data_IF_206876942164
#
_entry.id   IF_206876942164
#
_cell.length_a   1.000
_cell.length_b   1.000
_cell.length_c   1.000
_cell.angle_alpha   90.00
_cell.angle_beta   90.00
_cell.angle_gamma   90.00
#
_symmetry.space_group_name_H-M   'P 1'
#
loop_
_entity.id
_entity.type
_entity.pdbx_description
1 polymer ?
#
# COMPACT_ATOMS: atom_id res chain seq x y z
N UNK A 1 9.43 -20.40 -0.09
CA UNK A 1 9.23 -18.73 -0.46
C UNK A 1 7.96 -18.13 0.88
N UNK A 2 9.00 -17.63 1.85
CA UNK A 2 8.26 -16.90 2.69
C UNK A 2 7.07 -15.88 2.75
N UNK A 3 6.67 -16.21 1.95
CA UNK A 3 5.20 -15.42 1.64
C UNK A 3 3.82 -16.08 0.24
N UNK A 4 2.97 -15.91 0.20
CA UNK A 4 1.80 -16.23 -0.98
C UNK A 4 1.09 -15.12 -1.19
N UNK A 5 0.75 -14.52 -2.36
CA UNK A 5 0.09 -13.80 -3.28
C UNK A 5 -1.22 -14.28 -3.57
N UNK A 6 -2.01 -13.68 -3.74
CA UNK A 6 -3.37 -14.58 -3.64
C UNK A 6 -4.52 -13.60 -4.41
N UNK A 7 -5.51 -13.19 -5.13
CA UNK A 7 -6.75 -12.77 -5.40
C UNK A 7 -7.41 -12.32 -4.39
N UNK A 8 -8.12 -11.47 -3.54
CA UNK A 8 -8.78 -11.83 -2.22
C UNK A 8 -10.16 -12.24 -2.99
N UNK A 9 -10.84 -13.02 -2.54
CA UNK A 9 -12.17 -13.84 -3.02
C UNK A 9 -13.26 -12.57 -2.66
N UNK A 10 -13.07 -11.91 -1.44
CA UNK A 10 -14.17 -10.56 -1.26
C UNK A 10 -13.27 -9.45 -1.23
N UNK A 11 -13.37 -8.96 -2.64
CA UNK A 11 -12.74 -7.58 -3.03
C UNK A 11 -13.47 -6.49 -2.48
N UNK A 12 -12.38 -5.17 -1.75
CA UNK A 12 -12.99 -4.11 -1.68
C UNK A 12 -14.14 -2.99 -2.75
N UNK A 13 -14.69 -2.62 -2.55
CA UNK A 13 -15.72 -1.61 -3.33
C UNK A 13 -14.37 -0.54 -3.82
N UNK A 14 -13.91 -0.85 -4.72
CA UNK A 14 -12.81 -0.31 -5.64
C UNK A 14 -13.75 0.04 -7.14
N UNK A 15 -12.93 1.09 -8.12
CA UNK A 15 -13.06 1.06 -9.18
C UNK A 15 -12.92 0.25 -10.41
N UNK A 16 -13.46 -0.29 -11.45
CA UNK A 16 -13.09 -1.66 -12.55
C UNK A 16 -11.71 -1.30 -13.04
N UNK A 17 -11.33 -2.39 -13.34
CA UNK A 17 -10.03 -2.69 -13.87
C UNK A 17 -9.10 -2.93 -12.48
N UNK A 18 -9.65 -2.49 -11.87
CA UNK A 18 -8.13 -2.90 -10.04
C UNK A 18 -8.66 -4.55 -9.71
N UNK A 19 -7.21 -4.88 -9.36
CA UNK A 19 -7.24 -6.37 -8.86
C UNK A 19 -7.14 -6.14 -7.43
N UNK A 20 -7.41 -6.42 -6.62
CA UNK A 20 -7.78 -6.72 -4.87
C UNK A 20 -6.69 -7.85 -5.03
N UNK A 21 -5.12 -7.71 -4.57
CA UNK A 21 -4.54 -8.43 -4.11
C UNK A 21 -4.24 -8.90 -2.84
N UNK A 22 -3.78 -9.89 -2.00
CA UNK A 22 -3.42 -10.09 -0.09
C UNK A 22 -2.07 -10.79 -0.70
N UNK A 23 -0.94 -9.87 -0.16
CA UNK A 23 0.18 -10.96 0.27
C UNK A 23 0.23 -11.36 1.46
N UNK A 24 0.34 -12.08 1.96
CA UNK A 24 0.37 -13.05 2.84
C UNK A 24 2.48 -13.69 3.34
N UNK A 25 2.53 -13.04 4.89
CA UNK A 25 3.66 -13.24 4.74
C UNK A 25 3.75 -14.56 5.92
N UNK A 26 4.67 -15.48 5.76
CA UNK A 26 5.47 -16.39 7.27
C UNK A 26 6.05 -15.38 8.37
N UNK A 27 6.62 -13.84 7.49
CA UNK A 27 7.64 -12.86 8.90
C UNK A 27 6.28 -12.10 9.05
N UNK A 28 7.11 -11.42 10.01
CA UNK A 28 6.31 -9.93 10.49
C UNK A 28 6.87 -9.14 9.22
N UNK A 29 5.98 -8.25 9.27
CA UNK A 29 5.99 -7.51 7.82
C UNK A 29 6.88 -5.74 8.42
N UNK A 30 6.55 -5.60 9.91
CA UNK A 30 6.71 -4.54 10.38
C UNK A 30 7.99 -4.88 11.70
N UNK A 31 9.50 -4.16 11.09
CA UNK A 31 10.51 -4.62 11.58
C UNK A 31 10.60 -3.44 12.99
N UNK A 32 10.96 -3.41 14.05
CA UNK A 32 10.68 -2.28 14.97
C UNK A 32 12.00 -1.61 14.57
N UNK A 33 13.42 -2.53 14.04
CA UNK A 33 14.62 -2.25 14.27
C UNK A 33 14.31 -0.78 12.66
N UNK A 34 13.61 -0.78 12.47
CA UNK A 34 13.52 0.00 11.03
C UNK A 34 12.99 0.95 11.29
N UNK A 35 12.47 1.44 12.45
CA UNK A 35 11.56 2.41 13.44
C UNK A 35 12.84 3.24 14.15
N UNK A 36 12.47 4.82 13.80
CA UNK A 36 13.05 5.56 14.25
C UNK A 36 13.00 6.46 15.68
N UNK A 37 11.45 5.61 16.33
CA UNK A 37 11.40 5.64 17.41
C UNK A 37 10.23 5.01 17.89
N UNK A 38 10.10 4.82 19.38
CA UNK A 38 9.36 3.66 19.84
C UNK A 38 7.44 4.31 19.53
N UNK A 39 6.81 5.47 19.55
CA UNK A 39 5.84 6.10 18.65
C UNK A 39 5.60 5.54 17.86
N UNK A 40 7.19 5.80 16.67
CA UNK A 40 6.09 5.49 14.94
C UNK A 40 6.00 4.34 14.68
N UNK A 41 6.73 3.10 15.51
CA UNK A 41 5.98 1.87 15.79
C UNK A 41 5.04 2.00 16.36
N UNK A 42 4.51 2.54 17.57
CA UNK A 42 3.07 1.89 18.09
C UNK A 42 1.82 2.83 16.83
N UNK A 43 2.12 3.71 16.42
CA UNK A 43 1.44 4.64 15.59
C UNK A 43 0.99 3.99 14.06
N UNK A 44 2.32 3.47 13.61
CA UNK A 44 2.37 2.16 12.73
C UNK A 44 0.91 0.84 12.86
N UNK A 45 0.99 0.59 13.85
CA UNK A 45 0.32 -0.71 14.48
C UNK A 45 -1.23 -0.50 14.42
N UNK A 46 -1.31 1.25 15.29
CA UNK A 46 -2.48 1.79 15.44
C UNK A 46 -3.45 2.11 14.54
N UNK A 47 -2.72 2.87 13.32
CA UNK A 47 -3.62 3.58 12.14
C UNK A 47 -2.93 2.57 10.82
N UNK A 48 -2.27 1.81 10.73
CA UNK A 48 -1.62 0.51 9.78
C UNK A 48 -0.57 1.65 8.87
N UNK A 49 -0.24 1.28 8.15
CA UNK A 49 0.61 1.87 6.53
C UNK A 49 -0.10 1.65 5.82
N UNK A 50 0.01 2.95 4.64
CA UNK A 50 -0.80 2.52 2.86
C UNK A 50 0.30 3.54 2.44
N UNK A 51 0.39 3.50 0.98
CA UNK A 51 0.90 4.23 0.45
C UNK A 51 0.45 4.09 -1.46
N UNK A 52 1.02 4.99 -2.34
CA UNK A 52 0.66 5.38 -3.63
C UNK A 52 2.11 4.67 -4.20
N UNK A 53 2.29 3.83 -5.50
CA UNK A 53 3.35 3.60 -6.43
C UNK A 53 2.51 3.69 -7.70
N UNK A 54 3.47 4.49 -8.28
CA UNK A 54 3.32 4.89 -10.18
C UNK A 54 1.68 4.92 -10.26
N UNK A 55 1.15 6.55 -9.55
CA UNK A 55 -0.17 7.03 -10.05
C UNK A 55 -0.07 7.31 -11.32
N UNK A 56 -1.39 7.09 -12.23
CA UNK A 56 -1.44 7.87 -13.40
C UNK A 56 -1.90 9.37 -13.12
N UNK A 57 -1.48 10.12 -14.39
CA UNK A 57 -1.83 11.38 -13.89
C UNK A 57 -3.44 11.70 -13.92
N UNK A 58 -4.13 11.19 -13.93
CA UNK A 58 -5.69 10.67 -14.27
C UNK A 58 -5.81 10.42 -12.41
N UNK A 59 -5.23 9.41 -11.63
CA UNK A 59 -5.38 9.88 -10.57
C UNK A 59 -5.10 10.23 -9.47
N UNK A 60 -3.81 11.26 -9.80
CA UNK A 60 -3.45 12.36 -9.18
C UNK A 60 -4.22 13.45 -9.36
N UNK A 61 -5.15 13.71 -10.17
CA UNK A 61 -5.67 14.99 -10.80
C UNK A 61 -6.73 14.28 -9.24
N UNK A 62 -7.38 13.29 -9.42
CA UNK A 62 -8.22 12.75 -8.32
C UNK A 62 -7.98 12.74 -6.77
N UNK A 63 -7.32 12.60 -6.77
CA UNK A 63 -6.14 12.36 -5.33
C UNK A 63 -6.49 14.26 -4.52
N UNK A 64 -6.16 15.08 -5.84
CA UNK A 64 -5.95 16.77 -5.44
C UNK A 64 -7.56 17.26 -5.29
N UNK A 65 -8.24 16.57 -6.39
CA UNK A 65 -9.50 17.08 -6.13
C UNK A 65 -10.51 16.38 -4.52
N UNK A 66 -10.09 15.55 -4.13
CA UNK A 66 -10.62 15.19 -2.58
C UNK A 66 -9.73 15.62 -1.68
N UNK A 67 -8.72 17.03 -1.95
CA UNK A 67 -7.79 17.27 -1.03
C UNK A 67 -6.69 16.10 -0.31
N UNK A 68 -6.82 14.86 -0.72
CA UNK A 68 -6.39 13.93 -0.28
C UNK A 68 -4.83 13.77 -0.56
N UNK A 69 -4.49 14.11 -1.96
CA UNK A 69 -2.97 14.03 -1.68
C UNK A 69 -2.71 15.73 -1.18
N UNK A 70 -3.18 16.41 -0.23
CA UNK A 70 -2.88 17.49 0.15
C UNK A 70 -2.54 16.58 1.72
N UNK A 71 -3.38 16.42 2.03
CA UNK A 71 -3.24 15.50 3.62
C UNK A 71 -2.05 14.43 3.35
N UNK A 72 -1.90 13.76 2.35
CA UNK A 72 -0.58 12.55 2.27
C UNK A 72 0.60 13.69 2.23
N UNK A 73 0.56 14.64 1.36
CA UNK A 73 1.46 15.64 1.50
C UNK A 73 2.09 17.13 2.87
N UNK A 74 0.99 17.24 3.77
CA UNK A 74 1.20 17.51 4.66
C UNK A 74 1.96 16.58 5.98
N UNK A 75 2.35 15.27 5.08
CA UNK A 75 3.47 14.79 6.08
C UNK A 75 4.94 14.44 5.12
N UNK A 76 4.90 15.12 4.22
CA UNK A 76 6.33 15.66 3.42
C UNK A 76 6.05 16.27 1.95
N UNK A 77 6.76 17.26 1.76
CA UNK A 77 6.65 17.84 0.69
C UNK A 77 8.08 17.65 -0.16
N UNK A 78 7.58 16.90 -1.31
CA UNK A 78 8.95 16.69 -2.36
C UNK A 78 7.65 15.79 -3.25
N UNK A 79 7.67 16.25 -4.45
CA UNK A 79 7.35 15.28 -6.08
C UNK A 79 7.76 13.87 -6.21
N UNK A 80 8.97 13.76 -5.45
CA UNK A 80 9.58 12.19 -5.72
C UNK A 80 8.89 11.63 -4.50
N UNK A 81 7.97 11.33 -4.48
CA UNK A 81 7.22 10.53 -3.68
C UNK A 81 8.24 8.77 -2.89
N UNK A 82 9.12 8.39 -3.89
CA UNK A 82 9.71 7.68 -3.66
C UNK A 82 10.99 8.17 -2.35
N UNK A 83 11.45 9.08 -2.19
CA UNK A 83 12.54 9.53 -1.25
C UNK A 83 12.14 9.69 0.21
N UNK A 84 11.03 9.95 0.95
CA UNK A 84 10.41 10.16 2.08
C UNK A 84 9.38 9.18 2.67
N UNK A 85 9.71 7.70 2.24
CA UNK A 85 8.87 6.60 2.44
C UNK A 85 9.07 6.32 4.16
N UNK A 86 7.95 5.86 5.20
CA UNK A 86 8.30 5.79 6.32
C UNK A 86 9.39 4.71 6.30
N UNK A 87 10.17 3.95 7.15
CA UNK A 87 10.94 3.35 6.97
C UNK A 87 10.67 1.63 7.22
N UNK A 88 9.38 1.93 7.99
CA UNK A 88 8.60 0.43 8.30
C UNK A 88 7.81 -0.43 6.73
N UNK A 89 7.77 0.86 6.05
CA UNK A 89 6.87 0.58 5.02
C UNK A 89 7.85 0.16 3.86
N UNK A 90 9.28 0.60 3.69
CA UNK A 90 10.61 0.31 2.70
C UNK A 90 10.54 -1.09 2.18
N UNK A 91 9.91 -2.03 3.20
CA UNK A 91 10.13 -3.14 2.70
C UNK A 91 9.07 -4.28 1.47
N UNK A 92 7.98 -3.71 2.15
CA UNK A 92 6.60 -3.64 1.27
C UNK A 92 6.27 -2.73 -0.32
N UNK A 93 7.27 -1.89 -0.32
CA UNK A 93 7.45 -0.73 -1.29
C UNK A 93 8.29 -1.79 -2.04
N UNK A 94 9.35 -2.21 -1.60
CA UNK A 94 10.42 -2.97 -2.50
C UNK A 94 10.21 -4.12 -3.34
N UNK A 95 8.99 -5.22 -2.05
CA UNK A 95 8.23 -5.88 -2.79
C UNK A 95 7.67 -5.82 -3.87
N UNK A 96 6.54 -4.97 -3.73
CA UNK A 96 5.99 -4.25 -4.58
C UNK A 96 5.87 -4.13 -5.60
N UNK A 97 7.06 -3.37 -6.21
CA UNK A 97 7.86 -2.80 -7.14
C UNK A 97 8.78 -4.05 -7.84
N UNK A 98 9.10 -5.10 -7.61
CA UNK A 98 9.78 -6.07 -7.71
C UNK A 98 8.51 -7.36 -8.57
N UNK A 99 7.37 -6.98 -7.93
CA UNK A 99 6.64 -8.27 -8.10
C UNK A 99 5.64 -8.22 -9.34
N UNK A 100 5.11 -6.50 -9.41
CA UNK A 100 4.51 -5.89 -10.27
C UNK A 100 4.93 -5.16 -11.35
N UNK A 101 4.97 -5.30 -12.46
CA UNK A 101 5.49 -4.87 -13.89
C UNK A 101 4.50 -4.56 -14.74
N UNK A 102 4.09 -3.11 -15.90
CA UNK A 102 3.34 -2.91 -16.47
C UNK A 102 1.91 -2.40 -16.08
N UNK A 103 1.95 -2.32 -14.46
CA UNK A 103 0.47 -1.23 -14.47
C UNK A 103 0.63 0.06 -14.44
N UNK A 104 -0.69 0.58 -14.38
CA UNK A 104 -0.88 1.67 -14.69
C UNK A 104 -1.27 2.64 -13.31
N UNK A 105 -1.87 2.32 -12.48
CA UNK A 105 -1.79 2.49 -10.98
C UNK A 105 -1.35 1.14 -9.89
N UNK A 106 -1.26 1.59 -8.76
CA UNK A 106 -0.79 1.12 -7.72
C UNK A 106 -1.12 1.47 -6.21
N UNK A 107 -2.13 0.88 -6.03
CA UNK A 107 -2.45 1.56 -4.34
C UNK A 107 -1.98 0.06 -3.03
N UNK A 108 -1.47 0.36 -1.74
CA UNK A 108 -1.27 -0.74 -1.21
C UNK A 108 -1.56 -0.21 0.18
N UNK A 109 -1.86 -1.18 1.05
CA UNK A 109 -2.12 -1.00 2.91
C UNK A 109 -2.12 -1.75 3.62
N UNK A 110 -1.68 -2.12 4.72
CA UNK A 110 -1.70 -2.41 5.82
C UNK A 110 -2.65 -2.26 6.63
N UNK A 111 -3.65 -3.12 7.43
CA UNK A 111 -4.76 -2.61 8.07
C UNK A 111 -4.17 -2.59 9.33
N UNK A 112 -4.56 -1.13 10.13
CA UNK A 112 -4.13 -1.70 11.59
C UNK A 112 -4.47 -2.96 12.26
N UNK A 113 -3.65 -2.69 13.08
CA UNK A 113 -4.38 -4.65 14.10
C UNK A 113 -5.29 -5.28 14.81
N UNK A 114 -6.26 -4.16 15.01
CA UNK A 114 -7.20 -3.75 15.66
C UNK A 114 -8.35 -4.13 14.47
N UNK A 115 -8.03 -3.92 13.22
CA UNK A 115 -9.21 -4.32 12.36
C UNK A 115 -8.67 -5.15 11.26
N UNK A 116 -7.38 -6.22 11.15
CA UNK A 116 -7.03 -7.47 11.06
C UNK A 116 -8.16 -8.93 11.62
N UNK A 117 -8.96 -8.91 10.69
CA UNK A 117 -9.19 -10.99 10.91
C UNK A 117 -8.31 -11.62 11.27
N UNK A 118 -6.99 -11.38 10.92
CA UNK A 118 -6.20 -13.22 10.98
C UNK A 118 -4.90 -12.27 11.72
N UNK A 119 -4.84 -11.79 12.39
CA UNK A 119 -4.07 -10.59 13.08
C UNK A 119 -2.53 -12.07 13.22
N UNK A 120 -2.42 -13.03 13.24
CA UNK A 120 -1.51 -14.21 13.68
C UNK A 120 -0.63 -14.35 12.48
N UNK A 121 -1.55 -13.95 11.36
CA UNK A 121 -0.96 -14.29 9.88
C UNK A 121 -0.63 -13.12 8.97
N UNK A 122 0.45 -12.17 8.84
CA UNK A 122 0.46 -10.60 8.47
C UNK A 122 0.18 -10.92 7.08
N UNK A 123 -0.60 -10.15 6.78
CA UNK A 123 -0.74 -10.04 5.44
C UNK A 123 -0.79 -8.13 5.29
N UNK A 124 -0.53 -7.77 3.87
CA UNK A 124 -1.12 -6.19 3.37
C UNK A 124 -2.05 -6.52 2.13
N UNK A 125 -2.40 -5.62 1.75
CA UNK A 125 -3.64 -5.60 0.30
C UNK A 125 -2.82 -4.71 -0.64
N UNK A 126 -3.01 -5.02 -1.91
CA UNK A 126 -2.90 -4.34 -2.83
C UNK A 126 -3.90 -4.52 -3.63
N UNK A 127 -4.15 -2.78 -4.76
CA UNK A 127 -4.70 -3.12 -5.44
C UNK A 127 -3.74 -2.91 -6.46
N UNK A 128 -3.82 -3.55 -7.87
CA UNK A 128 -2.87 -3.28 -9.09
C UNK A 128 -4.02 -2.98 -10.28
N UNK A 129 -3.91 -1.97 -11.02
CA UNK A 129 -4.54 -1.39 -12.33
C UNK A 129 -3.56 -1.58 -13.13
N UNK A 130 -3.88 -3.15 -13.94
CA UNK A 130 -3.22 -3.35 -15.11
C UNK A 130 -3.43 -2.59 -16.31
N UNK A 131 -2.36 -2.17 -17.60
CA UNK A 131 -2.41 -1.09 -18.21
C UNK A 131 -3.12 -1.85 -19.19
N UNK A 132 -4.23 -1.21 -20.01
CA UNK A 132 -5.45 -1.54 -20.98
C UNK A 132 -6.47 -2.13 -20.41
N UNK A 133 -7.29 -1.84 -19.27
CA UNK A 133 -8.35 -2.01 -18.91
C UNK A 133 -9.31 -1.27 -19.91
N UNK A 134 -9.90 -2.51 -20.94
CA UNK A 134 -11.35 -0.91 -21.57
C UNK A 134 -12.61 -1.85 -20.68
N UNK A 135 -13.57 -0.71 -20.29
CA UNK A 135 -14.78 -0.81 -20.10
C UNK A 135 -15.39 -1.06 -21.25
N UNK A 136 -15.69 -2.47 -21.77
CA UNK A 136 -16.55 -2.78 -23.13
C UNK A 136 -17.80 -1.85 -23.46
#
# INVERSE_FOLDING_TARGET
>A
MDYKVIKNEWPYAIDHGYQHMIVWSRLKLLNPGLSKSPTQWHLALEQGLSGFVNLSEGMKRRLHSFNLLNKLKSSDSDDNLDHHSNPLAIEMIKFIKNRWFGYEDLMWFLNPVQLQSCPDLPHFHVFVKTQGWSEW
#
